data_IF_058892414051
#
_entry.id   IF_058892414051
#
_cell.length_a   1.000
_cell.length_b   1.000
_cell.length_c   1.000
_cell.angle_alpha   90.00
_cell.angle_beta   90.00
_cell.angle_gamma   90.00
#
_symmetry.space_group_name_H-M   'P 1'
#
loop_
_entity.id
_entity.type
_entity.pdbx_description
1 polymer ?
#
# COMPACT_ATOMS: atom_id res chain seq x y z
N UNK A 1 -1.71 -6.55 -12.72
CA UNK A 1 -1.48 -5.15 -13.76
C UNK A 1 -0.21 -4.45 -14.19
N UNK A 2 0.00 -4.09 -14.84
CA UNK A 2 1.58 -3.08 -15.36
C UNK A 2 0.92 -2.13 -15.82
N UNK A 3 1.57 -0.92 -15.28
CA UNK A 3 0.69 0.30 -15.55
C UNK A 3 1.77 1.14 -15.69
N UNK A 4 2.25 2.06 -16.73
CA UNK A 4 2.56 3.62 -16.67
C UNK A 4 2.43 4.40 -15.87
N UNK A 5 2.93 4.66 -14.80
CA UNK A 5 2.70 5.96 -13.88
C UNK A 5 3.83 6.88 -13.74
N UNK A 6 3.25 8.30 -13.73
CA UNK A 6 3.88 8.89 -13.23
C UNK A 6 4.64 8.73 -11.80
N UNK A 7 6.34 9.44 -11.82
CA UNK A 7 7.01 9.26 -10.43
C UNK A 7 7.66 10.09 -10.04
N UNK A 8 8.34 10.24 -9.10
CA UNK A 8 9.14 11.45 -9.11
C UNK A 8 10.03 11.59 -9.70
N UNK A 9 10.67 10.79 -10.43
CA UNK A 9 11.96 10.62 -11.25
C UNK A 9 11.08 10.26 -12.91
N UNK A 10 10.08 10.82 -13.48
CA UNK A 10 9.22 10.51 -14.38
C UNK A 10 8.31 9.25 -14.36
N UNK A 11 8.43 8.63 -15.96
CA UNK A 11 7.77 8.06 -16.29
C UNK A 11 8.07 6.28 -15.57
N UNK A 12 7.38 5.21 -14.64
CA UNK A 12 7.58 3.82 -14.81
C UNK A 12 6.78 3.22 -14.72
N UNK A 13 6.97 1.78 -14.94
CA UNK A 13 5.91 0.65 -15.30
C UNK A 13 6.07 -0.36 -13.52
N UNK A 14 4.55 0.03 -13.58
CA UNK A 14 4.72 -0.62 -11.99
C UNK A 14 3.20 -1.40 -11.94
N UNK A 15 3.87 -2.91 -11.17
CA UNK A 15 2.36 -3.74 -10.77
C UNK A 15 1.88 -3.26 -9.92
N UNK A 16 0.88 -2.63 -10.61
CA UNK A 16 -0.63 -1.63 -9.71
C UNK A 16 -1.43 -2.57 -8.80
N UNK A 17 -1.74 -2.53 -7.40
CA UNK A 17 -2.88 -3.52 -7.13
C UNK A 17 -4.08 -1.84 -7.02
N UNK A 18 -4.92 -2.09 -6.29
CA UNK A 18 -5.89 -1.11 -5.84
C UNK A 18 -5.70 -0.45 -4.49
N UNK A 19 -4.39 -1.08 -3.39
CA UNK A 19 -4.08 -0.75 -2.68
C UNK A 19 -2.96 0.53 -2.50
N UNK A 20 -2.27 -0.18 -3.94
CA UNK A 20 -0.80 0.95 -4.18
C UNK A 20 -1.17 1.94 -5.21
N UNK A 21 -2.37 1.34 -6.21
CA UNK A 21 -2.87 2.64 -6.82
C UNK A 21 -4.07 3.93 -6.05
N UNK A 22 -4.18 3.78 -4.96
CA UNK A 22 -4.50 5.00 -3.99
C UNK A 22 -3.16 5.16 -3.43
N UNK A 23 -2.07 5.12 -3.17
CA UNK A 23 -1.08 5.70 -2.41
C UNK A 23 -0.04 6.05 -3.48
N UNK A 24 -0.05 5.48 -4.56
CA UNK A 24 0.68 6.50 -5.51
C UNK A 24 -0.24 7.54 -6.22
N UNK A 25 -1.73 7.11 -5.88
CA UNK A 25 -2.47 8.99 -6.63
C UNK A 25 -2.06 10.13 -5.34
N UNK A 26 -2.31 9.83 -4.20
CA UNK A 26 -2.05 10.21 -3.12
C UNK A 26 -0.30 10.53 -2.93
N UNK A 27 0.47 10.05 -3.12
CA UNK A 27 1.80 10.71 -3.03
C UNK A 27 1.74 12.12 -4.36
N UNK A 28 1.02 11.37 -5.68
CA UNK A 28 1.24 12.61 -6.62
C UNK A 28 0.40 13.61 -6.41
N UNK A 29 -0.26 13.84 -5.09
CA UNK A 29 -1.27 15.36 -4.74
C UNK A 29 -0.62 15.25 -3.85
N UNK A 30 0.49 15.05 -3.23
CA UNK A 30 1.39 15.83 -2.48
C UNK A 30 2.98 15.73 -2.64
N UNK A 31 2.66 16.01 -3.82
CA UNK A 31 3.80 16.61 -4.74
C UNK A 31 5.33 14.97 -4.21
N UNK A 32 4.96 13.94 -4.20
CA UNK A 32 6.16 12.87 -3.61
C UNK A 32 6.50 13.21 -2.47
N UNK A 33 6.22 13.86 -1.29
CA UNK A 33 6.31 13.60 0.33
C UNK A 33 5.37 12.32 1.11
N UNK A 34 5.64 11.50 1.05
CA UNK A 34 5.66 10.44 1.85
C UNK A 34 4.75 11.02 3.59
N UNK A 35 5.74 12.60 3.84
CA UNK A 35 4.77 12.24 5.50
C UNK A 35 3.81 13.45 5.14
N UNK A 36 3.72 13.80 4.39
CA UNK A 36 2.55 15.25 3.93
C UNK A 36 1.17 14.03 3.19
N UNK A 37 1.19 12.63 2.86
CA UNK A 37 0.28 11.87 2.38
C UNK A 37 -0.38 11.19 4.01
N UNK A 38 0.75 10.67 4.78
CA UNK A 38 0.46 10.37 6.14
C UNK A 38 -0.41 11.79 7.06
N UNK A 39 -0.08 12.96 7.02
CA UNK A 39 -0.98 13.92 7.73
C UNK A 39 -1.69 14.50 6.85
N UNK A 40 -2.24 13.57 5.71
CA UNK A 40 -3.09 14.03 5.00
C UNK A 40 -4.84 14.83 6.55
N UNK A 41 -5.01 16.14 5.91
CA UNK A 41 -6.46 16.61 6.93
C UNK A 41 -7.12 16.87 5.60
N UNK A 42 -7.35 15.97 4.69
CA UNK A 42 -8.82 16.58 3.68
C UNK A 42 -9.86 14.89 3.98
N UNK A 43 -10.52 14.67 5.26
CA UNK A 43 -11.34 14.01 5.79
C UNK A 43 -12.54 13.99 4.70
N UNK A 44 -12.51 14.85 4.02
CA UNK A 44 -13.33 14.71 2.74
C UNK A 44 -13.35 13.95 1.47
N UNK A 45 -11.95 13.37 1.26
CA UNK A 45 -11.41 13.21 0.38
C UNK A 45 -12.21 11.51 0.47
N UNK A 46 -12.62 10.96 -0.77
CA UNK A 46 -12.94 9.28 -0.67
C UNK A 46 -12.19 8.17 -0.43
N UNK A 47 -10.43 8.68 -0.58
CA UNK A 47 -9.81 7.70 -0.59
C UNK A 47 -9.24 7.70 1.14
N UNK A 48 -9.46 8.87 1.33
CA UNK A 48 -8.93 9.36 3.05
C UNK A 48 -8.88 8.25 4.25
N UNK A 49 -10.35 6.88 4.05
CA UNK A 49 -10.10 5.67 5.25
C UNK A 49 -8.95 4.72 4.43
N UNK A 50 -8.61 4.93 3.15
CA UNK A 50 -7.58 3.55 2.59
C UNK A 50 -6.04 4.25 2.82
N UNK A 51 -5.88 5.55 3.38
CA UNK A 51 -4.49 5.87 3.33
C UNK A 51 -3.32 5.09 4.48
N UNK A 52 -3.67 5.36 5.38
CA UNK A 52 -3.49 4.54 6.89
C UNK A 52 -2.90 3.26 6.62
N UNK A 53 -3.99 2.81 5.93
CA UNK A 53 -3.93 0.99 6.03
C UNK A 53 -4.29 0.58 6.88
N UNK A 54 -5.11 0.95 8.55
CA UNK A 54 -5.18 0.95 9.36
C UNK A 54 -6.74 0.53 9.11
N UNK A 55 -7.64 -0.01 10.05
CA UNK A 55 -9.24 -0.10 9.80
C UNK A 55 -9.58 -1.59 9.00
N UNK A 56 -10.86 -2.08 8.68
CA UNK A 56 -10.99 -3.21 7.53
C UNK A 56 -10.86 -2.73 5.97
N UNK A 57 -9.81 -3.32 5.74
CA UNK A 57 -9.13 -2.92 3.62
C UNK A 57 -10.24 -3.78 3.40
N UNK A 58 -11.23 -3.98 3.24
CA UNK A 58 -12.49 -4.21 2.28
C UNK A 58 -12.03 -3.45 0.50
N UNK A 59 -12.23 -4.72 -0.20
CA UNK A 59 -11.83 -4.67 -1.86
C UNK A 59 -12.82 -3.96 -2.21
N UNK A 60 -14.16 -4.18 -1.90
CA UNK A 60 -15.28 -3.53 -2.71
C UNK A 60 -15.52 -2.20 -1.77
N UNK A 61 -15.21 -2.16 -0.73
CA UNK A 61 -15.14 -0.75 0.15
C UNK A 61 -14.17 0.43 -1.08
N UNK A 62 -12.39 -0.08 -1.27
CA UNK A 62 -11.69 0.32 -2.04
C UNK A 62 -12.58 0.54 -3.36
N UNK A 63 -12.88 -0.33 -3.95
CA UNK A 63 -13.25 0.30 -5.79
C UNK A 63 -14.14 1.17 -5.35
N UNK A 64 -14.97 1.17 -4.35
CA UNK A 64 -16.27 2.21 -4.30
C UNK A 64 -15.63 3.59 -4.27
N UNK A 65 -14.81 3.43 -3.36
CA UNK A 65 -14.02 4.90 -3.17
C UNK A 65 -12.99 5.18 -4.33
N UNK A 66 -12.15 4.56 -4.93
CA UNK A 66 -11.89 4.56 -6.18
C UNK A 66 -12.56 5.60 -6.76
N UNK A 67 -13.89 5.41 -7.71
CA UNK A 67 -14.82 5.49 -8.74
C UNK A 67 -15.65 6.95 -7.68
N UNK A 68 -15.83 6.91 -6.55
CA UNK A 68 -16.34 8.32 -6.16
C UNK A 68 -15.16 9.49 -5.98
N UNK A 69 -14.04 9.12 -5.81
CA UNK A 69 -12.74 9.76 -5.96
C UNK A 69 -12.67 10.11 -7.66
N UNK A 70 -12.50 9.10 -8.38
CA UNK A 70 -12.80 9.74 -10.25
C UNK A 70 -13.79 10.71 -10.34
N UNK A 71 -15.02 10.47 -10.14
CA UNK A 71 -16.54 11.20 -9.77
C UNK A 71 -15.83 12.92 -9.54
N UNK A 72 -15.54 12.76 -8.13
CA UNK A 72 -15.03 13.90 -7.45
C UNK A 72 -14.27 14.66 -8.27
N UNK A 73 -13.25 14.11 -8.74
CA UNK A 73 -12.32 14.47 -9.73
C UNK A 73 -12.89 15.07 -10.88
N UNK A 74 -13.49 14.35 -11.80
CA UNK A 74 -14.27 14.81 -12.58
C UNK A 74 -15.45 15.66 -12.46
N UNK A 75 -16.16 16.74 -11.50
CA UNK A 75 -16.87 17.33 -10.73
C UNK A 75 -18.44 16.83 -11.40
N UNK A 76 -18.62 15.74 -10.38
CA UNK A 76 -19.70 14.94 -10.53
C UNK A 76 -20.08 13.95 -12.11
N UNK A 77 -19.33 13.98 -13.30
CA UNK A 77 -19.77 13.87 -14.17
C UNK A 77 -18.81 12.59 -14.67
N UNK A 78 -20.02 11.40 -14.61
CA UNK A 78 -20.28 10.07 -15.10
C UNK A 78 -19.40 9.82 -16.58
N UNK A 79 -20.05 10.67 -17.46
CA UNK A 79 -19.29 10.53 -18.90
C UNK A 79 -18.05 10.94 -19.04
N UNK A 80 -17.72 11.95 -18.69
CA UNK A 80 -15.63 12.22 -18.04
C UNK A 80 -15.21 11.15 -17.27
N UNK A 81 -15.63 10.71 -16.12
CA UNK A 81 -14.61 9.18 -15.40
C UNK A 81 -14.47 8.72 -16.79
N UNK A 82 -15.71 8.09 -17.99
CA UNK A 82 -15.91 7.24 -18.43
C UNK A 82 -14.66 7.21 -20.12
N UNK A 83 -14.76 8.90 -19.94
CA UNK A 83 -14.03 9.47 -21.07
C UNK A 83 -12.46 10.05 -20.84
N UNK A 84 -12.01 9.76 -19.63
CA UNK A 84 -11.05 10.79 -19.47
C UNK A 84 -9.84 8.83 -19.85
N UNK A 85 -9.05 9.55 -20.77
CA UNK A 85 -7.66 9.71 -21.38
C UNK A 85 -6.63 9.69 -20.36
N UNK A 86 -6.53 10.08 -19.30
CA UNK A 86 -5.32 10.45 -18.41
C UNK A 86 -4.76 8.64 -18.19
N UNK A 87 -4.08 7.89 -18.73
CA UNK A 87 -3.51 6.57 -18.51
C UNK A 87 -2.15 6.63 -17.58
N UNK A 88 -1.76 7.75 -17.43
CA UNK A 88 -0.79 8.18 -16.49
C UNK A 88 -1.35 8.18 -15.21
N UNK A 89 -2.70 8.34 -14.92
CA UNK A 89 -3.27 8.17 -13.56
C UNK A 89 -3.00 6.90 -12.72
N UNK A 90 -2.28 6.52 -11.95
CA UNK A 90 -2.69 5.37 -10.46
C UNK A 90 -3.65 4.57 -10.91
N UNK A 91 -4.88 5.70 -10.64
CA UNK A 91 -6.07 5.15 -10.57
C UNK A 91 -7.21 4.70 -11.75
N UNK A 92 -6.38 4.85 -13.14
CA UNK A 92 -7.25 4.96 -14.57
C UNK A 92 -7.73 3.53 -14.36
N UNK A 93 -6.69 2.02 -14.04
CA UNK A 93 -7.32 1.00 -14.17
C UNK A 93 -8.43 0.68 -13.41
N UNK A 94 -8.76 1.24 -12.24
CA UNK A 94 -9.76 0.99 -11.62
C UNK A 94 -10.97 1.80 -11.50
N UNK A 95 -10.83 2.96 -12.14
CA UNK A 95 -12.13 4.02 -12.33
C UNK A 95 -13.07 3.27 -12.50
N UNK A 96 -13.98 2.31 -13.34
CA UNK A 96 -14.97 1.59 -14.25
C UNK A 96 -15.11 0.34 -13.35
N UNK A 97 -16.07 0.04 -13.15
CA UNK A 97 -16.76 -1.15 -12.14
C UNK A 97 -16.14 -2.41 -12.45
N UNK A 98 -16.20 -2.66 -13.80
CA UNK A 98 -15.37 -4.11 -14.41
C UNK A 98 -13.84 -3.34 -14.49
N UNK A 99 -12.97 -4.25 -14.15
CA UNK A 99 -11.59 -3.77 -14.04
C UNK A 99 -11.54 -4.61 -15.52
N UNK A 100 -10.63 -4.03 -16.50
CA UNK A 100 -10.20 -4.35 -17.69
C UNK A 100 -8.92 -5.01 -17.32
N UNK A 101 -8.66 -6.77 -17.21
CA UNK A 101 -7.79 -7.29 -17.15
C UNK A 101 -7.21 -7.55 -18.87
N UNK A 102 -7.61 -6.88 -19.77
CA UNK A 102 -7.18 -7.05 -20.74
C UNK A 102 -5.60 -6.52 -20.99
N UNK A 103 -5.87 -5.49 -20.18
CA UNK A 103 -4.07 -4.71 -20.00
C UNK A 103 -3.07 -5.68 -19.22
N UNK A 104 -3.56 -6.42 -18.53
CA UNK A 104 -2.68 -8.09 -18.07
C UNK A 104 -1.76 -8.45 -19.30
N UNK A 105 -0.83 -7.65 -19.77
CA UNK A 105 0.06 -7.68 -20.83
C UNK A 105 0.79 -9.36 -20.71
N UNK A 106 0.68 -10.36 -21.34
CA UNK A 106 0.90 -11.94 -21.46
C UNK A 106 2.49 -12.00 -20.72
N UNK A 107 2.67 -11.49 -19.26
CA UNK A 107 4.06 -11.78 -19.18
C UNK A 107 4.48 -12.40 -18.16
N UNK A 108 3.17 -13.98 -17.97
CA UNK A 108 3.58 -14.84 -17.19
C UNK A 108 4.28 -15.94 -18.79
N UNK A 109 5.20 -16.51 -19.24
CA UNK A 109 5.48 -17.75 -19.32
C UNK A 109 4.67 -18.20 -18.77
N UNK A 110 3.72 -19.11 -19.39
CA UNK A 110 2.60 -20.28 -19.46
C UNK A 110 3.26 -20.96 -17.93
N UNK A 111 3.29 -21.31 -16.83
CA UNK A 111 3.74 -22.00 -15.93
C UNK A 111 3.67 -23.59 -17.10
N UNK A 112 4.45 -24.03 -17.99
CA UNK A 112 4.41 -25.71 -18.44
C UNK A 112 3.84 -26.55 -16.86
N UNK A 113 2.94 -27.28 -17.60
CA UNK A 113 3.03 -28.38 -16.55
C UNK A 113 4.00 -28.88 -15.47
N UNK A 114 4.56 -28.53 -14.35
CA UNK A 114 5.55 -29.28 -14.05
C UNK A 114 4.96 -30.59 -13.82
N UNK A 115 5.65 -31.30 -14.43
CA UNK A 115 5.44 -33.29 -14.39
C UNK A 115 6.21 -33.43 -13.34
N UNK A 116 5.33 -34.56 -12.92
CA UNK A 116 6.05 -35.02 -11.45
C UNK A 116 7.50 -35.39 -12.02
N UNK A 117 8.06 -35.07 -11.63
CA UNK A 117 9.61 -35.40 -11.52
C UNK A 117 9.44 -36.46 -10.40
N UNK A 118 9.52 -37.82 -10.37
CA UNK A 118 9.64 -39.35 -9.73
C UNK A 118 11.47 -38.95 -9.65
N UNK A 119 12.26 -37.94 -8.41
CA UNK A 119 13.06 -38.61 -8.00
C UNK A 119 13.27 -38.62 -6.81
N UNK A 120 14.05 -39.71 -7.12
CA UNK A 120 14.15 -41.10 -6.26
C UNK A 120 15.15 -41.17 -4.46
N UNK A 121 15.15 -41.28 -3.97
CA UNK A 121 15.50 -41.40 -2.54
C UNK A 121 17.28 -41.60 -2.90
N UNK A 122 17.85 -40.41 -2.62
CA UNK A 122 19.32 -40.46 -2.35
C UNK A 122 19.62 -40.44 -0.54
N UNK A 123 19.27 -40.93 -0.20
CA UNK A 123 20.26 -41.22 1.59
C UNK A 123 21.34 -41.36 1.23
N UNK A 124 22.32 -40.00 1.71
CA UNK A 124 23.52 -40.22 1.79
C UNK A 124 24.17 -39.18 2.83
N UNK A 125 24.98 -39.90 4.16
CA UNK A 125 26.00 -39.03 4.73
C UNK A 125 25.89 -37.98 4.79
N UNK A 126 25.41 -36.97 5.74
CA UNK A 126 26.34 -35.63 6.20
C UNK A 126 26.46 -36.31 8.08
N UNK A 127 27.12 -37.05 8.64
CA UNK A 127 28.02 -36.94 9.80
C UNK A 127 29.44 -36.37 9.71
N UNK A 128 29.31 -35.67 10.61
CA UNK A 128 30.78 -35.20 10.81
C UNK A 128 31.17 -34.00 10.09
N UNK A 129 30.36 -33.02 11.05
CA UNK A 129 31.09 -31.75 11.38
C UNK A 129 30.71 -31.05 12.67
N UNK A 130 29.80 -31.76 13.41
CA UNK A 130 29.47 -31.29 15.09
C UNK A 130 30.94 -31.48 16.07
N UNK A 131 32.25 -31.46 15.39
CA UNK A 131 32.99 -31.63 16.19
C UNK A 131 34.04 -29.94 16.68
N UNK A 132 33.12 -29.16 16.18
CA UNK A 132 34.32 -27.42 15.84
C UNK A 132 33.88 -26.05 16.15
N UNK A 133 32.66 -26.31 17.33
CA UNK A 133 31.63 -25.36 18.11
C UNK A 133 32.34 -25.86 19.11
N UNK A 134 33.07 -26.04 20.01
CA UNK A 134 33.49 -25.90 21.62
C UNK A 134 35.28 -25.46 21.70
N UNK A 135 35.61 -24.25 21.38
CA UNK A 135 36.80 -23.89 22.44
C UNK A 135 36.50 -22.14 22.67
N UNK A 136 35.65 -21.30 22.31
CA UNK A 136 35.56 -19.68 22.96
C UNK A 136 33.66 -19.80 23.06
N UNK A 137 33.67 -19.64 24.44
CA UNK A 137 34.63 -18.67 25.51
C UNK A 137 33.41 -17.88 25.67
N UNK A 138 32.45 -17.25 26.59
CA UNK A 138 31.92 -16.61 27.55
C UNK A 138 31.78 -15.21 27.13
N UNK A 139 30.71 -14.34 26.85
CA UNK A 139 30.52 -12.96 27.27
C UNK A 139 29.24 -12.71 27.09
N UNK A 140 28.46 -13.24 28.29
CA UNK A 140 26.96 -12.95 28.59
C UNK A 140 27.65 -11.38 29.07
N UNK A 141 27.09 -10.23 27.65
CA UNK A 141 26.92 -8.66 28.45
C UNK A 141 25.33 -8.59 28.69
N UNK A 142 25.51 -8.62 30.03
CA UNK A 142 23.75 -7.76 30.48
C UNK A 142 23.77 -6.11 30.00
N UNK A 143 23.30 -6.06 29.05
CA UNK A 143 22.95 -4.43 28.98
C UNK A 143 21.96 -4.03 29.77
N UNK A 144 21.66 -3.35 31.19
CA UNK A 144 21.05 -2.67 31.89
C UNK A 144 19.95 -1.59 31.32
N UNK A 145 18.93 -1.88 31.53
CA UNK A 145 18.04 -1.00 31.61
C UNK A 145 18.66 0.39 32.10
N UNK A 146 18.16 1.36 30.93
CA UNK A 146 18.01 2.70 31.82
C UNK A 146 17.98 3.73 30.05
N UNK A 147 16.69 4.11 30.44
CA UNK A 147 15.94 5.29 29.59
C UNK A 147 14.69 4.73 28.66
N UNK A 148 13.73 3.76 29.59
CA UNK A 148 12.17 4.51 29.22
C UNK A 148 11.63 5.74 29.77
N UNK A 149 12.36 6.97 28.73
CA UNK A 149 11.20 8.29 28.54
C UNK A 149 9.82 8.39 29.57
N UNK A 150 9.85 8.68 30.15
CA UNK A 150 8.31 9.37 30.77
C UNK A 150 7.84 10.75 30.40
N UNK A 151 6.28 9.76 29.66
CA UNK A 151 5.24 11.28 29.57
C UNK A 151 5.47 12.04 28.32
N UNK A 152 4.52 11.91 27.88
CA UNK A 152 3.17 12.37 27.39
C UNK A 152 1.70 11.50 27.50
N UNK A 153 1.04 12.51 28.51
CA UNK A 153 -0.64 12.00 29.09
C UNK A 153 -1.68 12.65 27.66
N UNK A 154 -2.22 11.94 27.39
CA UNK A 154 -3.56 12.23 26.39
C UNK A 154 -4.61 12.68 26.58
N UNK A 155 -4.43 13.08 28.26
CA UNK A 155 -6.07 13.65 29.01
C UNK A 155 -5.99 15.35 28.71
N UNK A 156 -5.78 16.12 28.23
CA UNK A 156 -5.72 17.51 28.18
C UNK A 156 -5.84 18.22 26.75
N UNK A 157 -6.59 17.31 25.87
CA UNK A 157 -7.19 18.76 25.16
C UNK A 157 -8.88 18.72 25.31
N UNK A 158 -8.84 19.80 25.73
CA UNK A 158 -10.69 19.93 26.30
C UNK A 158 -11.57 20.61 25.10
N UNK A 159 -12.27 20.14 25.23
CA UNK A 159 -13.66 20.59 24.55
C UNK A 159 -13.67 22.21 24.88
N UNK A 160 -13.46 22.43 23.19
CA UNK A 160 -14.66 23.88 22.48
C UNK A 160 -15.84 23.45 22.00
N UNK A 161 -16.59 23.86 23.59
CA UNK A 161 -18.08 23.81 22.84
C UNK A 161 -18.17 25.70 22.48
N UNK A 162 -18.29 25.65 21.45
CA UNK A 162 -19.13 27.12 20.50
C UNK A 162 -20.25 26.96 20.68
N UNK A 163 -21.10 27.47 21.60
CA UNK A 163 -22.10 27.92 21.51
C UNK A 163 -22.75 29.29 20.76
N UNK A 164 -22.82 29.26 19.48
CA UNK A 164 -22.78 30.46 18.38
C UNK A 164 -24.42 30.91 18.27
N UNK A 165 -24.59 31.65 19.19
CA UNK A 165 -26.20 32.44 19.12
C UNK A 165 -26.71 33.04 18.06
N UNK A 166 -28.13 32.61 17.54
CA UNK A 166 -28.99 33.23 17.17
C UNK A 166 -28.72 34.94 17.11
N UNK A 167 -28.61 35.94 15.99
CA UNK A 167 -29.03 36.79 15.40
C UNK A 167 -29.66 36.93 14.40
#
# INVERSE_FOLDING_TARGET
MKSLIQSKHGMKTVDLNRRKSIRERCLNCAGWNLKEVKNCQFSDCPLYPFLSGIGKQEAKARSKAIRDYCLWCCNGQLLKVSRCHNSDCPLFAYRKTVTDRTAEINSMPKKDHIEASQEAKKENEYSDMDKLINLVGVGVGTCEKNLCSPGIDPAKVLFGRYDGEKL
#
